data_IF_869197187882
#
_entry.id   IF_869197187882
#
_cell.length_a   1.000
_cell.length_b   1.000
_cell.length_c   1.000
_cell.angle_alpha   90.00
_cell.angle_beta   90.00
_cell.angle_gamma   90.00
#
_symmetry.space_group_name_H-M   'P 1'
#
loop_
_entity.id
_entity.type
_entity.pdbx_description
1 polymer ?
#
# COMPACT_ATOMS: atom_id res chain seq x y z
N UNK A 1 8.22 20.43 -3.89
CA UNK A 1 6.90 19.92 -3.94
C UNK A 1 7.03 18.81 -2.44
N UNK A 2 5.62 18.68 -1.70
CA UNK A 2 5.13 17.93 -0.38
C UNK A 2 5.35 16.67 -1.02
N UNK A 3 6.67 15.48 -0.59
CA UNK A 3 6.49 14.08 -0.59
C UNK A 3 5.50 13.13 0.14
N UNK A 4 4.90 12.54 -0.85
CA UNK A 4 3.98 11.49 -0.12
C UNK A 4 4.37 9.99 0.17
N UNK A 5 4.29 10.06 1.16
CA UNK A 5 5.14 8.70 1.77
C UNK A 5 4.04 7.27 1.17
N UNK A 6 4.10 6.82 0.02
CA UNK A 6 3.31 5.24 -0.12
C UNK A 6 4.52 4.14 0.01
N UNK A 7 4.26 3.35 0.87
CA UNK A 7 5.38 2.30 1.16
C UNK A 7 5.23 0.72 -0.24
N UNK A 8 5.05 1.57 -1.22
CA UNK A 8 5.32 0.98 -2.09
C UNK A 8 6.88 0.07 -2.09
N UNK A 9 6.64 -1.34 -2.34
CA UNK A 9 7.55 -2.46 -2.69
C UNK A 9 8.32 -3.09 -3.70
N UNK A 10 9.69 -2.67 -3.34
CA UNK A 10 10.11 -3.32 -4.77
C UNK A 10 10.59 -5.01 -4.73
N UNK A 11 9.22 -5.30 -5.47
CA UNK A 11 9.71 -6.96 -5.92
C UNK A 11 9.73 -6.98 -6.83
N UNK A 12 10.90 -7.73 -7.07
CA UNK A 12 11.30 -8.08 -8.55
C UNK A 12 10.39 -9.12 -9.77
N UNK A 13 9.60 -9.53 -9.24
CA UNK A 13 8.97 -10.02 -9.61
C UNK A 13 7.30 -9.68 -10.29
N UNK A 14 6.91 -8.90 -9.09
CA UNK A 14 6.04 -7.59 -9.25
C UNK A 14 6.56 -5.99 -9.26
N UNK A 15 6.82 -5.57 -9.96
CA UNK A 15 7.53 -4.14 -9.80
C UNK A 15 5.95 -3.39 -10.20
N UNK A 16 6.39 -2.30 -9.41
CA UNK A 16 5.55 -0.55 -9.48
C UNK A 16 5.94 0.00 -10.73
N UNK A 17 5.26 -0.16 -11.63
CA UNK A 17 5.42 0.66 -13.00
C UNK A 17 4.22 2.07 -12.83
N UNK A 18 5.27 3.11 -13.23
CA UNK A 18 4.23 4.67 -12.60
C UNK A 18 3.96 4.87 -14.36
N UNK A 19 2.70 5.92 -14.60
CA UNK A 19 2.51 6.44 -15.27
C UNK A 19 3.05 7.76 -16.25
N UNK A 20 3.36 8.43 -17.16
CA UNK A 20 3.93 9.42 -17.37
C UNK A 20 2.81 10.69 -16.87
N UNK A 21 3.63 12.15 -16.83
CA UNK A 21 2.05 13.19 -16.55
C UNK A 21 1.32 12.82 -17.99
N UNK A 22 1.98 12.55 -19.05
CA UNK A 22 0.94 12.58 -20.36
C UNK A 22 -0.05 11.87 -20.30
N UNK A 23 0.01 10.18 -19.65
CA UNK A 23 -1.12 9.16 -19.39
C UNK A 23 -2.24 10.01 -18.42
N UNK A 24 -1.31 10.48 -17.56
CA UNK A 24 -2.36 11.07 -16.58
C UNK A 24 -3.21 12.43 -17.05
N UNK A 25 -2.70 12.96 -18.00
CA UNK A 25 -3.44 14.32 -18.20
C UNK A 25 -4.72 13.94 -19.27
N UNK A 26 -4.17 12.54 -20.02
CA UNK A 26 -4.85 12.10 -20.68
C UNK A 26 -6.26 11.68 -20.02
N UNK A 27 -6.36 11.09 -18.85
CA UNK A 27 -7.26 10.29 -18.31
C UNK A 27 -8.00 11.63 -17.62
N UNK A 28 -7.37 12.43 -16.94
CA UNK A 28 -7.92 14.01 -16.71
C UNK A 28 -8.98 14.84 -17.75
N UNK A 29 -8.09 14.75 -18.85
CA UNK A 29 -8.61 15.01 -19.77
C UNK A 29 -10.31 14.09 -20.37
N UNK A 30 -10.11 13.02 -20.50
CA UNK A 30 -11.27 12.11 -20.55
C UNK A 30 -12.31 12.04 -19.48
N UNK A 31 -12.28 12.12 -18.18
CA UNK A 31 -13.11 12.44 -17.22
C UNK A 31 -13.70 13.56 -17.12
N UNK A 32 -12.94 14.35 -17.24
CA UNK A 32 -13.21 16.02 -17.13
C UNK A 32 -13.43 16.86 -15.43
N UNK A 33 -12.58 15.77 -14.91
CA UNK A 33 -12.67 15.92 -13.27
C UNK A 33 -11.29 15.98 -12.35
N UNK A 34 -10.60 17.16 -11.31
CA UNK A 34 -9.28 17.12 -11.43
C UNK A 34 -8.85 16.10 -10.40
N UNK A 35 -7.69 15.70 -10.45
CA UNK A 35 -7.07 14.27 -9.82
C UNK A 35 -6.49 15.26 -8.17
N UNK A 36 -6.34 14.86 -7.35
CA UNK A 36 -6.12 14.90 -6.08
C UNK A 36 -4.25 14.74 -6.31
N UNK A 37 -3.82 15.60 -5.27
CA UNK A 37 -2.04 15.50 -5.50
C UNK A 37 -1.62 14.44 -5.11
N UNK A 38 -1.79 13.62 -4.29
CA UNK A 38 -1.43 12.65 -3.30
C UNK A 38 -1.93 11.50 -4.32
N UNK A 39 -3.19 11.29 -5.00
CA UNK A 39 -3.46 10.44 -6.50
C UNK A 39 -2.44 10.53 -7.46
N UNK A 40 -2.47 11.89 -7.73
CA UNK A 40 -1.28 12.03 -9.22
C UNK A 40 0.43 11.46 -8.42
N UNK A 41 0.62 11.41 -7.38
CA UNK A 41 1.94 11.24 -6.58
C UNK A 41 1.58 10.10 -6.56
N UNK A 42 1.10 8.85 -6.53
CA UNK A 42 0.52 7.62 -6.74
C UNK A 42 0.70 7.31 -8.54
N UNK A 43 0.09 7.62 -9.25
CA UNK A 43 -0.29 7.30 -10.53
C UNK A 43 1.25 7.05 -10.80
N UNK A 44 1.98 8.30 -10.45
CA UNK A 44 3.46 8.34 -11.34
C UNK A 44 4.15 7.40 -10.41
N UNK A 45 4.01 6.60 -9.58
CA UNK A 45 4.90 5.69 -8.69
C UNK A 45 4.75 3.98 -9.27
N UNK A 46 3.43 4.17 -9.45
CA UNK A 46 2.63 2.81 -9.47
C UNK A 46 1.46 2.74 -10.32
N UNK A 47 0.73 3.90 -11.11
CA UNK A 47 -0.38 3.63 -11.75
C UNK A 47 -0.57 2.83 -13.14
N UNK A 48 0.52 2.68 -13.43
CA UNK A 48 0.63 1.33 -14.64
C UNK A 48 0.20 -0.27 -14.39
N UNK A 49 0.83 -0.46 -13.32
CA UNK A 49 1.00 -1.63 -12.18
C UNK A 49 1.37 -1.02 -11.13
N UNK A 50 0.78 -1.75 -10.25
CA UNK A 50 0.60 -1.76 -8.60
C UNK A 50 1.39 -2.80 -7.78
N UNK A 51 1.92 -3.05 -7.29
CA UNK A 51 1.96 -4.37 -6.20
C UNK A 51 1.05 -3.92 -4.86
N UNK A 52 0.55 -3.19 -4.97
CA UNK A 52 -0.23 -3.23 -3.75
C UNK A 52 -1.66 -3.30 -4.20
N UNK A 53 -1.58 -1.94 -4.74
CA UNK A 53 -2.93 -1.70 -5.36
C UNK A 53 -3.42 -0.97 -6.63
N UNK A 54 -4.00 -1.84 -7.37
CA UNK A 54 -4.07 -1.82 -9.22
C UNK A 54 -4.89 -0.59 -9.38
N UNK A 55 -4.98 0.56 -10.07
CA UNK A 55 -5.84 1.54 -10.17
C UNK A 55 -6.23 1.39 -11.53
N UNK A 56 -7.27 1.74 -12.25
CA UNK A 56 -8.25 1.54 -13.18
C UNK A 56 -7.16 2.53 -14.41
N UNK A 57 -6.69 2.35 -15.50
CA UNK A 57 -6.11 3.35 -16.55
C UNK A 57 -6.60 3.20 -17.69
N UNK A 58 -7.04 2.33 -18.05
CA UNK A 58 -7.72 1.88 -19.20
C UNK A 58 -8.86 2.92 -19.69
N UNK A 59 -9.09 3.89 -20.38
CA UNK A 59 -9.57 5.13 -20.39
C UNK A 59 -10.75 4.91 -20.75
N UNK A 60 -11.06 3.94 -21.71
CA UNK A 60 -12.34 3.56 -21.91
C UNK A 60 -13.24 3.28 -20.20
N UNK A 61 -12.56 1.91 -19.94
CA UNK A 61 -12.92 1.76 -18.45
C UNK A 61 -13.00 2.78 -17.67
N UNK A 62 -12.32 3.34 -17.18
CA UNK A 62 -12.27 4.78 -16.17
C UNK A 62 -13.16 5.58 -16.44
N UNK A 63 -13.49 5.69 -17.67
CA UNK A 63 -15.05 6.60 -18.70
C UNK A 63 -15.99 5.71 -17.33
N UNK A 64 -16.02 4.48 -17.81
CA UNK A 64 -16.92 3.60 -17.81
C UNK A 64 -17.46 3.63 -16.49
N UNK A 65 -16.63 3.86 -15.49
CA UNK A 65 -16.66 3.81 -13.63
C UNK A 65 -17.54 4.83 -13.26
N UNK A 66 -17.19 6.30 -14.17
CA UNK A 66 -17.99 7.06 -13.33
C UNK A 66 -18.66 7.11 -13.73
N UNK A 67 -19.41 7.00 -14.96
CA UNK A 67 -20.68 7.07 -15.17
C UNK A 67 -21.82 5.98 -14.34
N UNK A 68 -21.26 4.90 -14.36
CA UNK A 68 -21.43 3.62 -13.35
C UNK A 68 -21.96 4.17 -11.84
N UNK A 69 -21.18 4.35 -11.37
CA UNK A 69 -20.80 4.68 -9.76
C UNK A 69 -21.94 6.47 -9.93
N UNK A 70 -21.79 7.40 -10.58
CA UNK A 70 -22.44 8.29 -10.60
C UNK A 70 -24.20 7.79 -10.29
N UNK A 71 -24.83 7.14 -12.00
CA UNK A 71 -25.43 6.80 -11.97
C UNK A 71 -25.90 5.93 -10.82
N UNK A 72 -25.45 4.96 -10.76
CA UNK A 72 -26.02 4.35 -8.41
C UNK A 72 -25.93 5.22 -7.43
N UNK A 73 -25.27 6.12 -7.26
CA UNK A 73 -25.36 7.28 -6.37
C UNK A 73 -26.36 8.56 -6.57
N UNK A 74 -26.69 8.55 -7.65
CA UNK A 74 -27.98 9.39 -8.28
C UNK A 74 -29.31 8.97 -8.04
N UNK A 75 -28.99 7.46 -8.21
CA UNK A 75 -30.19 6.35 -8.04
C UNK A 75 -30.80 6.42 -6.07
N UNK A 76 -29.87 6.49 -5.57
CA UNK A 76 -29.71 6.37 -3.91
C UNK A 76 -30.18 8.06 -3.57
N UNK A 77 -29.88 8.78 -4.06
CA UNK A 77 -30.32 10.04 -3.92
C UNK A 77 -28.54 10.77 -2.65
N UNK A 78 -27.80 9.88 -2.78
CA UNK A 78 -26.33 10.30 -2.25
C UNK A 78 -25.25 11.28 -3.09
N UNK A 79 -24.75 11.97 -2.30
CA UNK A 79 -23.98 13.10 -2.76
C UNK A 79 -23.73 13.60 -4.07
N UNK A 80 -25.48 14.19 -3.76
CA UNK A 80 -26.04 14.41 -4.79
C UNK A 80 -25.11 16.30 -4.78
N UNK A 81 -24.93 16.79 -6.21
CA UNK A 81 -23.46 17.56 -6.99
C UNK A 81 -22.63 18.14 -6.34
N UNK A 82 -21.69 16.62 -5.83
CA UNK A 82 -20.66 16.56 -5.79
C UNK A 82 -19.79 15.68 -6.66
N UNK A 83 -18.04 16.35 -6.97
CA UNK A 83 -17.43 16.17 -7.86
C UNK A 83 -17.11 14.62 -6.86
N UNK A 84 -17.07 13.87 -7.98
CA UNK A 84 -16.30 12.24 -7.30
C UNK A 84 -15.57 11.56 -8.22
N UNK A 85 -14.54 10.78 -7.59
CA UNK A 85 -13.32 9.93 -9.24
C UNK A 85 -13.59 8.96 -8.59
N UNK A 86 -14.03 8.23 -9.44
CA UNK A 86 -13.98 6.29 -8.98
C UNK A 86 -12.29 6.27 -9.81
N UNK A 87 -11.69 5.49 -8.93
CA UNK A 87 -10.31 5.04 -9.53
C UNK A 87 -10.14 3.22 -9.74
N UNK A 88 -11.43 2.31 -8.73
CA UNK A 88 -11.17 1.35 -8.91
C UNK A 88 -12.68 0.54 -8.99
N UNK A 89 -13.01 -0.44 -10.03
CA UNK A 89 -14.08 -1.32 -9.55
C UNK A 89 -13.70 -2.61 -9.25
N UNK A 90 -14.33 -3.43 -8.27
CA UNK A 90 -13.84 -4.42 -8.29
C UNK A 90 -15.09 -5.83 -7.55
N UNK A 91 -15.58 -6.49 -7.95
CA UNK A 91 -16.70 -7.26 -7.47
C UNK A 91 -17.53 -6.41 -7.09
N UNK A 92 -18.26 -5.72 -8.29
CA UNK A 92 -19.18 -4.80 -7.43
C UNK A 92 -18.83 -3.68 -6.68
N UNK A 93 -18.11 -3.45 -5.98
CA UNK A 93 -17.54 -2.26 -5.27
C UNK A 93 -17.06 -1.21 -6.07
N UNK A 94 -17.44 0.15 -5.74
CA UNK A 94 -16.70 1.30 -6.12
C UNK A 94 -15.65 2.07 -5.01
N UNK A 95 -14.58 1.96 -5.47
CA UNK A 95 -13.44 2.95 -4.74
C UNK A 95 -13.21 4.76 -5.41
N UNK A 96 -13.68 5.59 -4.81
CA UNK A 96 -13.65 6.82 -4.91
C UNK A 96 -13.29 7.46 -4.25
N UNK A 97 -12.72 8.96 -4.45
CA UNK A 97 -12.86 10.24 -4.17
C UNK A 97 -14.11 10.66 -4.01
N UNK A 98 -14.33 11.66 -2.96
CA UNK A 98 -14.96 13.07 -2.91
C UNK A 98 -13.86 13.89 -3.00
N UNK A 99 -13.67 14.33 -4.07
CA UNK A 99 -13.33 15.82 -4.61
C UNK A 99 -13.98 16.76 -3.69
N UNK A 100 -15.02 16.91 -3.10
CA UNK A 100 -15.81 18.30 -2.72
C UNK A 100 -15.24 18.64 -1.47
N UNK A 101 -14.37 17.44 -0.96
CA UNK A 101 -14.58 17.40 0.90
C UNK A 101 -12.82 17.85 0.85
N UNK A 102 -12.14 17.25 0.34
CA UNK A 102 -10.70 17.30 0.41
C UNK A 102 -9.78 17.40 -1.20
N UNK A 103 -9.21 18.35 -2.10
CA UNK A 103 -8.35 18.24 -3.40
C UNK A 103 -6.94 17.83 -2.99
N UNK A 104 -6.32 17.58 -2.25
CA UNK A 104 -4.97 16.99 -1.99
C UNK A 104 -4.53 16.00 -1.10
N UNK A 105 -5.67 15.38 0.14
CA UNK A 105 -5.16 14.45 0.18
C UNK A 105 -6.71 13.34 0.59
N UNK A 106 -7.12 12.66 -0.38
CA UNK A 106 -8.53 12.61 -0.71
C UNK A 106 -8.60 11.39 0.03
N UNK A 107 -9.94 11.42 0.81
CA UNK A 107 -10.47 10.23 1.74
C UNK A 107 -11.06 9.30 0.48
N UNK A 108 -10.66 7.93 0.89
CA UNK A 108 -10.90 7.10 -0.14
C UNK A 108 -12.37 6.27 0.33
N UNK A 109 -13.32 6.27 -0.38
CA UNK A 109 -15.03 5.78 -0.18
C UNK A 109 -14.45 4.26 -0.99
N UNK A 110 -15.72 3.37 -0.43
CA UNK A 110 -15.80 2.66 -1.14
C UNK A 110 -17.42 2.38 -0.99
N UNK A 111 -18.34 1.99 -1.98
CA UNK A 111 -19.70 1.90 -2.07
C UNK A 111 -19.15 0.92 -2.72
N UNK A 112 -20.61 0.11 -1.95
CA UNK A 112 -20.89 -1.59 -2.07
C UNK A 112 -22.19 -2.14 -1.48
N UNK A 113 -22.60 -3.28 -2.21
CA UNK A 113 -24.00 -3.96 -1.06
C UNK A 113 -23.27 -5.04 -0.23
N UNK A 114 -23.53 -4.68 1.00
CA UNK A 114 -23.96 -4.73 2.02
C UNK A 114 -24.79 -5.73 2.42
N UNK A 115 -25.24 -6.89 2.91
CA UNK A 115 -26.02 -7.77 3.22
C UNK A 115 -26.23 -7.50 5.02
N UNK A 116 -27.95 -6.94 4.56
CA UNK A 116 -28.38 -6.05 6.08
C UNK A 116 -29.24 -7.52 6.31
N UNK A 117 -28.68 -7.87 7.65
CA UNK A 117 -29.41 -8.75 8.54
C UNK A 117 -30.63 -8.65 9.28
N UNK A 118 -31.65 -8.18 8.45
CA UNK A 118 -32.76 -7.51 9.19
C UNK A 118 -33.81 -8.34 8.48
N UNK A 119 -33.83 -9.31 8.63
CA UNK A 119 -35.07 -10.37 8.21
C UNK A 119 -34.78 -10.91 6.70
N UNK A 120 -34.37 -12.04 6.11
CA UNK A 120 -34.44 -12.64 4.77
C UNK A 120 -33.26 -12.29 3.88
N UNK A 121 -32.60 -12.14 3.77
CA UNK A 121 -31.35 -11.37 3.04
C UNK A 121 -31.23 -10.51 1.98
N UNK A 122 -32.23 -9.34 2.65
CA UNK A 122 -31.92 -8.18 1.99
C UNK A 122 -30.94 -7.43 2.15
N UNK A 123 -30.43 -7.39 0.46
CA UNK A 123 -29.33 -6.88 0.57
C UNK A 123 -29.33 -4.62 0.60
N UNK A 124 -28.52 -4.24 1.19
CA UNK A 124 -28.68 -2.57 0.78
C UNK A 124 -27.27 -2.23 0.45
N UNK A 125 -27.33 -0.98 -0.65
CA UNK A 125 -26.39 -0.45 -1.16
C UNK A 125 -25.83 0.54 -0.18
N UNK A 126 -24.21 0.58 0.59
CA UNK A 126 -24.19 1.76 1.17
C UNK A 126 -23.08 2.92 1.11
N UNK A 127 -22.65 3.41 1.40
CA UNK A 127 -21.25 4.16 0.97
C UNK A 127 -20.48 4.31 2.81
N UNK A 128 -19.14 3.39 2.30
CA UNK A 128 -18.63 3.36 3.75
C UNK A 128 -16.99 4.24 3.28
N UNK A 129 -16.60 4.37 4.61
CA UNK A 129 -15.19 4.79 4.16
C UNK A 129 -14.32 3.83 4.54
N UNK A 130 -13.62 3.69 3.65
CA UNK A 130 -12.35 2.49 3.32
C UNK A 130 -11.90 2.55 4.77
N UNK A 131 -10.97 1.32 5.57
CA UNK A 131 -10.79 1.42 6.41
C UNK A 131 -9.57 2.00 6.37
N UNK A 132 -8.94 2.85 7.24
CA UNK A 132 -8.12 4.03 6.83
C UNK A 132 -8.44 5.59 6.50
N UNK A 133 -8.52 6.52 6.97
CA UNK A 133 -9.47 7.34 7.10
C UNK A 133 -8.96 8.39 5.34
N UNK A 134 -8.04 8.21 5.04
CA UNK A 134 -6.77 8.99 3.70
C UNK A 134 -6.31 7.83 2.94
N UNK A 135 -6.65 8.21 1.54
CA UNK A 135 -6.00 7.69 0.33
C UNK A 135 -4.14 6.59 1.02
N UNK A 136 -3.86 7.46 1.31
CA UNK A 136 -2.62 7.24 1.30
C UNK A 136 -2.10 6.05 2.96
N UNK A 137 -2.60 6.44 4.07
CA UNK A 137 -3.23 5.24 4.82
C UNK A 137 -3.54 4.41 4.33
N UNK A 138 -4.58 3.66 3.11
CA UNK A 138 -5.18 2.35 2.84
C UNK A 138 -3.79 2.26 2.26
N UNK A 139 -3.13 2.66 1.12
CA UNK A 139 -2.33 2.29 0.32
C UNK A 139 -1.03 1.34 1.28
N UNK A 140 -0.48 2.04 2.55
CA UNK A 140 0.31 1.60 3.40
C UNK A 140 -0.07 0.72 4.17
N UNK A 141 -1.18 0.81 4.67
CA UNK A 141 -1.75 -0.25 4.94
C UNK A 141 -2.07 -1.62 4.60
N UNK A 142 -2.35 -1.40 3.16
CA UNK A 142 -2.51 -2.76 2.27
C UNK A 142 -1.38 -3.27 1.49
N UNK A 143 0.08 -2.41 1.90
CA UNK A 143 1.16 -2.80 1.28
C UNK A 143 1.76 -3.75 2.58
N UNK A 144 1.51 -3.22 3.73
CA UNK A 144 1.60 -4.41 5.14
C UNK A 144 0.75 -5.42 5.38
N UNK A 145 -0.32 -5.13 4.79
CA UNK A 145 -1.18 -6.84 4.92
C UNK A 145 -0.57 -7.29 3.43
N UNK A 146 -0.26 -7.09 2.51
CA UNK A 146 0.14 -8.18 1.30
C UNK A 146 2.18 -8.29 1.76
N UNK A 147 2.42 -7.52 2.41
CA UNK A 147 3.94 -8.06 2.64
C UNK A 147 4.29 -8.34 3.93
N UNK A 148 3.74 -8.25 4.82
CA UNK A 148 4.14 -8.03 6.25
C UNK A 148 5.07 -7.36 6.60
N UNK A 149 4.66 -5.73 6.22
CA UNK A 149 5.80 -5.05 6.42
C UNK A 149 4.92 -4.23 7.96
N UNK A 150 5.72 -5.21 9.35
CA UNK A 150 5.73 -4.15 10.26
C UNK A 150 7.05 -4.40 11.10
N UNK A 151 7.11 -5.68 10.80
CA UNK A 151 8.76 -6.50 11.67
C UNK A 151 9.83 -6.73 10.66
N UNK A 152 9.60 -6.73 9.20
CA UNK A 152 10.38 -7.76 8.25
C UNK A 152 11.59 -6.40 7.92
N UNK A 153 11.49 -5.25 7.53
CA UNK A 153 12.04 -4.50 6.95
C UNK A 153 13.16 -3.80 7.82
N UNK A 154 12.76 -3.64 9.35
CA UNK A 154 13.78 -3.08 10.75
C UNK A 154 14.34 -4.75 10.85
N UNK A 155 14.58 -5.43 10.38
CA UNK A 155 15.20 -6.85 11.12
C UNK A 155 16.03 -6.75 9.47
N UNK A 156 16.15 -6.02 8.83
CA UNK A 156 16.90 -6.20 6.85
C UNK A 156 18.23 -5.08 6.91
N UNK A 157 17.86 -4.73 8.17
CA UNK A 157 18.49 -2.86 8.66
C UNK A 157 19.50 -3.14 9.97
N UNK A 158 18.86 -4.15 10.31
CA UNK A 158 19.91 -4.63 11.51
C UNK A 158 21.08 -5.19 11.22
N UNK A 159 22.55 -5.01 11.34
CA UNK A 159 23.37 -5.48 10.41
C UNK A 159 23.49 -7.05 11.06
N UNK A 160 23.31 -7.86 10.66
CA UNK A 160 23.88 -9.26 11.22
C UNK A 160 25.12 -9.40 11.89
N UNK A 161 25.74 -8.64 11.95
CA UNK A 161 27.38 -8.09 12.71
C UNK A 161 26.97 -7.84 14.25
N UNK A 162 25.72 -7.53 14.89
CA UNK A 162 25.22 -7.06 15.79
C UNK A 162 24.77 -8.03 16.65
N UNK A 163 24.27 -9.32 16.03
CA UNK A 163 24.36 -10.39 16.77
C UNK A 163 25.58 -11.60 16.75
N UNK A 164 26.24 -11.21 15.90
CA UNK A 164 27.68 -11.64 16.10
C UNK A 164 28.51 -11.59 17.02
N UNK A 165 28.71 -10.17 17.90
CA UNK A 165 29.21 -9.78 18.71
C UNK A 165 29.48 -10.51 19.98
N UNK A 166 28.31 -11.25 20.76
CA UNK A 166 28.65 -11.83 21.32
C UNK A 166 28.78 -13.42 21.57
N UNK A 167 28.58 -14.11 19.97
CA UNK A 167 29.10 -15.21 19.83
C UNK A 167 30.69 -15.20 19.69
N UNK A 168 31.15 -14.07 18.96
CA UNK A 168 32.55 -14.14 18.72
C UNK A 168 33.23 -13.74 20.10
N UNK A 169 32.87 -13.41 21.21
CA UNK A 169 33.58 -12.94 22.15
C UNK A 169 33.56 -14.05 22.95
N UNK A 170 32.53 -14.92 22.74
CA UNK A 170 32.64 -16.50 23.19
C UNK A 170 33.82 -17.39 22.45
N UNK A 171 33.35 -17.39 21.44
CA UNK A 171 34.49 -18.33 20.64
C UNK A 171 35.99 -17.89 20.93
N UNK A 172 36.64 -16.67 21.18
CA UNK A 172 37.90 -15.86 21.60
C UNK A 172 37.78 -16.73 22.74
N UNK A 173 37.24 -16.48 23.79
CA UNK A 173 37.53 -17.39 25.02
C UNK A 173 38.09 -18.86 25.03
N UNK A 174 37.09 -19.55 24.37
CA UNK A 174 37.15 -20.61 24.25
C UNK A 174 38.36 -21.28 23.58
N UNK A 175 38.50 -20.79 22.07
CA UNK A 175 40.00 -20.66 21.72
C UNK A 175 41.10 -19.89 22.24
N UNK A 176 41.15 -19.13 22.92
CA UNK A 176 42.16 -18.49 23.87
C UNK A 176 42.70 -19.75 25.00
N UNK A 177 41.45 -20.08 25.72
CA UNK A 177 41.10 -21.44 27.06
C UNK A 177 42.33 -22.23 26.66
N UNK A 178 41.67 -23.14 25.85
CA UNK A 178 42.24 -24.24 24.84
C UNK A 178 43.93 -24.27 24.48
N UNK A 179 44.27 -23.10 23.56
CA UNK A 179 45.72 -22.69 23.40
C UNK A 179 46.61 -22.58 24.71
N UNK A 180 45.56 -22.26 25.94
CA UNK A 180 46.42 -22.09 27.26
C UNK A 180 46.76 -23.27 27.74
N UNK A 181 46.06 -23.99 27.82
CA UNK A 181 45.49 -25.77 28.20
C UNK A 181 46.65 -26.45 27.73
N UNK A 182 46.75 -26.13 26.11
CA UNK A 182 47.96 -26.93 25.55
C UNK A 182 49.24 -26.52 25.67
N UNK A 183 49.81 -25.04 25.84
CA UNK A 183 50.74 -25.29 26.30
C UNK A 183 51.64 -25.56 27.35
N UNK A 184 50.34 -25.07 28.56
CA UNK A 184 50.71 -25.72 30.07
C UNK A 184 50.43 -26.95 29.85
N UNK A 185 49.84 -28.24 29.07
CA UNK A 185 49.91 -29.30 29.04
C UNK A 185 51.27 -29.99 28.40
N UNK A 186 51.95 -29.03 27.33
CA UNK A 186 53.19 -29.32 26.65
C UNK A 186 54.03 -29.31 27.78
N UNK A 187 54.39 -28.02 28.78
CA UNK A 187 55.26 -27.49 29.37
C UNK A 187 55.40 -28.74 30.99
N UNK A 188 54.77 -29.29 31.01
CA UNK A 188 53.74 -30.37 32.33
C UNK A 188 55.06 -31.71 31.52
N UNK A 189 54.71 -31.93 30.18
CA UNK A 189 55.22 -33.37 29.82
C UNK A 189 56.24 -32.91 29.26
N UNK A 190 57.41 -32.13 29.28
CA UNK A 190 58.93 -31.79 29.21
C UNK A 190 59.78 -31.44 30.13
N UNK A 191 59.21 -32.08 31.50
CA UNK A 191 60.10 -32.05 32.91
C UNK A 191 59.78 -33.69 33.23
#
# INVERSE_FOLDING_TARGET
>A
MEKFNFRLVNDPKNQNVGLTMEEIDMLKCKVGVRFPQAYIDYLLKAGKNSNVFNVETNSIEFQRFQKELRAELDALHLLQNEEILCIRKELGMYYFFNLSENNRNPTLYLFDEVGVEVYWGTFQKTIIKAEGENFITFINRRAESIYGITIKQYLKNIPLYIMAIPISIIFLAITGTVIVIEKFRVKINKQ
#
